data_IF_773877821681
#
_entry.id   IF_773877821681
#
_cell.length_a   1.000
_cell.length_b   1.000
_cell.length_c   1.000
_cell.angle_alpha   90.00
_cell.angle_beta   90.00
_cell.angle_gamma   90.00
#
_symmetry.space_group_name_H-M   'P 1'
#
loop_
_entity.id
_entity.type
_entity.pdbx_description
1 polymer ?
#
# COMPACT_ATOMS: atom_id res chain seq x y z
N UNK A 1 -4.25 -25.93 3.94
CA UNK A 1 -5.30 -24.21 3.19
C UNK A 1 -4.40 -23.60 1.73
N UNK A 2 -5.82 -23.64 1.14
CA UNK A 2 -6.00 -23.59 -0.33
C UNK A 2 -5.05 -22.19 -0.49
N UNK A 3 -4.82 -22.15 -2.00
CA UNK A 3 -3.57 -21.12 -2.03
C UNK A 3 -4.19 -19.80 -2.37
N UNK A 4 -5.90 -19.75 -2.40
CA UNK A 4 -6.30 -18.20 -1.93
C UNK A 4 -6.42 -18.12 -0.52
N UNK A 5 -6.55 -18.55 0.07
CA UNK A 5 -6.64 -18.35 1.93
C UNK A 5 -4.82 -18.16 2.24
N UNK A 6 -3.82 -18.35 1.83
CA UNK A 6 -2.41 -18.17 1.78
C UNK A 6 -2.02 -16.86 1.03
N UNK A 7 -2.47 -16.53 0.01
CA UNK A 7 -2.55 -15.25 -0.80
C UNK A 7 -3.45 -14.16 -0.68
N UNK A 8 -4.22 -14.39 0.23
CA UNK A 8 -5.51 -13.29 0.64
C UNK A 8 -4.82 -12.41 1.47
N UNK A 9 -3.96 -12.15 2.31
CA UNK A 9 -2.68 -10.68 2.67
C UNK A 9 -2.26 -10.16 1.71
N UNK A 10 -1.95 -10.80 0.55
CA UNK A 10 -1.19 -9.92 -0.41
C UNK A 10 -1.63 -9.27 -1.64
N UNK A 11 -3.43 -10.04 -1.60
CA UNK A 11 -4.58 -9.58 -2.62
C UNK A 11 -5.29 -8.72 -1.92
N UNK A 12 -5.39 -8.63 -0.75
CA UNK A 12 -6.05 -7.16 0.39
C UNK A 12 -4.68 -6.27 0.11
N UNK A 13 -3.22 -6.05 0.23
CA UNK A 13 -2.63 -5.13 0.29
C UNK A 13 -2.78 -5.02 -1.16
N UNK A 14 -2.55 -5.66 -2.43
CA UNK A 14 -2.87 -5.26 -3.74
C UNK A 14 -4.19 -4.28 -3.85
N UNK A 15 -4.70 -4.57 -3.37
CA UNK A 15 -6.73 -4.10 -3.29
C UNK A 15 -6.03 -2.21 -2.92
N UNK A 16 -5.44 -2.25 -1.60
CA UNK A 16 -5.30 -0.94 -0.46
C UNK A 16 -3.93 -0.18 -1.40
N UNK A 17 -3.39 -0.97 -2.23
CA UNK A 17 -2.26 -0.09 -3.04
C UNK A 17 -3.06 0.64 -4.15
N UNK A 18 -3.34 -0.53 -4.95
CA UNK A 18 -4.15 -0.39 -6.36
C UNK A 18 -5.56 0.86 -6.31
N UNK A 19 -6.38 0.82 -4.87
CA UNK A 19 -7.03 1.79 -5.16
C UNK A 19 -6.46 3.00 -4.38
N UNK A 20 -4.96 3.63 -3.71
CA UNK A 20 -4.23 4.10 -3.64
C UNK A 20 -3.78 4.66 -4.79
N UNK A 21 -3.53 4.38 -6.30
CA UNK A 21 -3.23 4.85 -7.42
C UNK A 21 -4.18 5.17 -8.03
N UNK A 22 -5.21 4.16 -7.91
CA UNK A 22 -6.73 5.04 -8.42
C UNK A 22 -7.25 6.39 -8.11
N UNK A 23 -7.54 6.28 -6.61
CA UNK A 23 -7.99 7.15 -5.69
C UNK A 23 -6.85 8.76 -6.50
N UNK A 24 -6.00 8.62 -6.52
CA UNK A 24 -4.45 9.79 -6.99
C UNK A 24 -4.89 10.05 -8.16
N UNK A 25 -4.91 9.06 -8.72
CA UNK A 25 -5.12 9.73 -10.66
C UNK A 25 -6.06 10.26 -11.09
N UNK A 26 -7.59 10.21 -10.03
CA UNK A 26 -8.46 10.34 -10.74
C UNK A 26 -8.71 11.46 -9.31
N UNK A 27 -7.76 11.91 -8.69
CA UNK A 27 -8.08 13.16 -7.32
C UNK A 27 -9.24 12.77 -6.66
N UNK A 28 -9.50 11.96 -6.69
CA UNK A 28 -10.72 11.17 -5.55
C UNK A 28 -12.26 11.55 -6.22
N UNK A 29 -12.17 11.49 -7.27
CA UNK A 29 -13.51 11.90 -8.12
C UNK A 29 -14.37 10.29 -7.92
N UNK A 30 -13.93 9.27 -8.21
CA UNK A 30 -14.82 8.12 -7.22
C UNK A 30 -14.03 7.50 -5.60
N UNK A 31 -13.18 8.38 -5.03
CA UNK A 31 -12.55 7.51 -3.91
C UNK A 31 -12.56 8.63 -3.08
N UNK A 32 -13.36 9.95 -2.50
CA UNK A 32 -13.10 11.03 -2.08
C UNK A 32 -12.70 10.78 -0.59
N UNK A 33 -13.18 9.54 -0.25
CA UNK A 33 -13.08 9.55 1.47
C UNK A 33 -11.31 8.83 1.64
N UNK A 34 -10.70 8.26 0.70
CA UNK A 34 -9.80 7.51 0.83
C UNK A 34 -8.41 8.38 -0.23
N UNK A 35 -8.89 9.48 -1.10
CA UNK A 35 -8.16 10.29 -1.69
C UNK A 35 -7.57 11.52 -0.39
N UNK A 36 -8.95 11.78 0.07
CA UNK A 36 -8.65 12.71 1.70
C UNK A 36 -7.66 12.21 2.47
N UNK A 37 -8.03 10.94 2.73
CA UNK A 37 -6.87 9.91 3.62
C UNK A 37 -5.27 10.25 2.79
N UNK A 38 -5.34 10.44 1.88
CA UNK A 38 -4.12 10.29 1.13
C UNK A 38 -3.68 11.85 1.29
N UNK A 39 -4.00 12.41 1.38
CA UNK A 39 -3.51 14.03 0.96
C UNK A 39 -3.55 14.29 2.48
N UNK A 40 -4.23 14.16 3.57
CA UNK A 40 -4.09 14.39 4.83
C UNK A 40 -2.57 13.98 5.32
N UNK A 41 -2.16 12.75 4.55
CA UNK A 41 -0.85 12.22 4.99
C UNK A 41 0.07 12.28 4.28
N UNK A 42 0.06 12.94 2.71
CA UNK A 42 1.22 13.18 1.81
C UNK A 42 0.32 14.30 0.83
N UNK A 43 0.47 15.75 1.05
CA UNK A 43 -0.12 16.32 -0.30
C UNK A 43 -0.19 16.23 -1.75
N UNK A 44 -1.05 16.12 -2.14
CA UNK A 44 -0.82 15.95 -3.96
C UNK A 44 -0.38 17.70 -4.69
N UNK A 45 0.20 17.96 -4.05
CA UNK A 45 1.05 19.46 -4.61
C UNK A 45 1.53 19.52 -5.71
N UNK A 46 1.41 18.93 -6.68
CA UNK A 46 1.93 18.47 -8.08
C UNK A 46 3.66 18.55 -8.53
N UNK A 47 3.80 18.10 -7.19
CA UNK A 47 5.65 17.94 -6.88
C UNK A 47 5.55 16.77 -7.86
N UNK A 48 7.26 16.60 -8.32
CA UNK A 48 7.62 15.17 -8.63
C UNK A 48 7.04 14.28 -7.93
N UNK A 49 7.50 14.10 -6.53
CA UNK A 49 7.21 12.78 -5.82
C UNK A 49 5.21 12.84 -5.82
N UNK A 50 4.86 13.68 -5.96
CA UNK A 50 3.40 13.59 -6.20
C UNK A 50 2.65 12.98 -7.32
N UNK A 51 3.63 13.40 -7.95
CA UNK A 51 2.94 13.29 -9.86
C UNK A 51 3.63 11.50 -9.97
N UNK A 52 4.30 11.17 -9.69
CA UNK A 52 4.72 9.81 -9.78
C UNK A 52 4.86 8.65 -8.61
N UNK A 53 4.22 8.87 -7.13
CA UNK A 53 3.52 8.00 -6.32
C UNK A 53 2.77 7.03 -7.01
N UNK A 54 1.51 7.59 -8.03
CA UNK A 54 0.33 6.71 -7.66
C UNK A 54 1.07 5.63 -9.05
N UNK A 55 2.10 6.29 -9.87
CA UNK A 55 3.05 4.85 -10.71
C UNK A 55 3.31 3.94 -9.64
N UNK A 56 4.08 4.43 -9.05
CA UNK A 56 4.39 3.10 -7.84
C UNK A 56 3.42 2.48 -7.55
N UNK A 57 2.99 3.22 -6.77
CA UNK A 57 1.65 2.09 -6.26
C UNK A 57 1.13 1.17 -7.10
N UNK A 58 0.60 1.84 -8.27
CA UNK A 58 0.29 1.07 -9.55
C UNK A 58 1.00 -0.13 -9.96
N UNK A 59 2.48 -0.03 -9.84
CA UNK A 59 3.48 -0.83 -10.00
C UNK A 59 3.45 -1.95 -9.35
N UNK A 60 3.17 -1.94 -7.93
CA UNK A 60 3.77 -2.32 -6.07
C UNK A 60 2.17 -3.27 -6.50
N UNK A 61 0.94 -2.84 -6.57
CA UNK A 61 0.11 -3.41 -6.75
C UNK A 61 -0.08 -4.17 -7.78
N UNK A 62 0.17 -4.59 -9.08
CA UNK A 62 -0.08 -4.91 -9.89
C UNK A 62 1.08 -6.28 -9.75
N UNK A 63 2.75 -5.95 -9.35
CA UNK A 63 3.20 -6.56 -8.60
C UNK A 63 3.16 -7.76 -7.49
N UNK A 64 2.01 -6.99 -6.82
CA UNK A 64 1.52 -8.11 -5.77
C UNK A 64 0.35 -8.98 -6.00
N UNK A 65 -0.37 -8.18 -7.24
CA UNK A 65 -1.55 -8.69 -7.72
C UNK A 65 -1.29 -9.74 -8.75
N UNK A 66 -0.29 -9.97 -9.83
CA UNK A 66 -0.55 -10.79 -10.95
C UNK A 66 1.77 -11.45 -10.54
N UNK A 67 2.06 -11.14 -10.16
CA UNK A 67 3.26 -11.40 -9.12
C UNK A 67 3.89 -12.88 -9.54
N UNK A 68 4.83 -13.05 -9.76
CA UNK A 68 5.71 -14.51 -8.86
C UNK A 68 5.93 -14.84 -7.38
N UNK A 69 6.10 -15.41 -6.94
CA UNK A 69 6.60 -15.54 -5.61
C UNK A 69 7.69 -14.55 -5.12
N UNK A 70 8.70 -14.41 -6.08
CA UNK A 70 9.71 -13.47 -5.21
C UNK A 70 9.84 -12.11 -5.78
N UNK A 71 8.32 -11.96 -6.46
CA UNK A 71 7.65 -10.12 -7.33
C UNK A 71 7.06 -9.71 -5.78
N UNK A 72 6.05 -10.70 -5.72
CA UNK A 72 5.01 -10.64 -4.65
C UNK A 72 5.63 -10.12 -3.50
N UNK A 73 6.89 -11.02 -2.96
CA UNK A 73 7.27 -10.74 -1.60
C UNK A 73 8.24 -9.19 -1.93
N UNK A 74 9.22 -9.04 -3.07
CA UNK A 74 10.13 -7.89 -3.20
C UNK A 74 8.71 -6.69 -2.82
N UNK A 75 7.72 -6.98 -3.51
CA UNK A 75 6.62 -5.86 -3.72
C UNK A 75 5.68 -5.55 -2.10
N UNK A 76 5.59 -6.88 -1.18
CA UNK A 76 5.01 -6.62 -0.15
C UNK A 76 5.70 -5.97 1.36
N UNK A 77 7.45 -6.41 0.98
CA UNK A 77 8.67 -5.93 1.42
C UNK A 77 8.57 -4.66 1.47
N UNK A 78 9.06 -3.99 -0.11
CA UNK A 78 8.75 -2.64 -0.37
C UNK A 78 7.50 -2.00 0.31
N UNK A 79 6.11 -1.90 -0.15
CA UNK A 79 4.88 -1.73 1.05
C UNK A 79 5.05 -1.63 2.22
N UNK A 80 5.62 -2.43 2.86
CA UNK A 80 5.91 -2.50 4.58
C UNK A 80 6.77 -1.57 4.63
N UNK A 81 8.06 -1.56 3.76
CA UNK A 81 9.01 -0.10 4.15
C UNK A 81 8.36 1.52 4.18
N UNK A 82 7.51 1.47 2.79
CA UNK A 82 6.71 2.67 2.77
C UNK A 82 6.13 2.89 3.85
N UNK A 83 4.97 2.37 3.95
CA UNK A 83 4.11 2.48 4.98
C UNK A 83 4.51 2.45 6.54
N UNK A 84 5.53 1.39 6.85
CA UNK A 84 6.11 1.89 8.30
C UNK A 84 6.66 3.34 8.20
N UNK A 85 7.66 3.88 7.39
CA UNK A 85 8.03 5.12 6.99
C UNK A 85 6.94 6.89 7.23
N UNK A 86 5.65 5.84 6.77
CA UNK A 86 4.81 7.09 6.62
C UNK A 86 3.95 7.07 8.49
N UNK A 87 3.45 5.59 8.85
CA UNK A 87 3.54 5.46 10.32
C UNK A 87 4.12 6.36 11.58
N UNK A 88 5.86 6.11 10.90
CA UNK A 88 6.60 6.86 11.68
C UNK A 88 6.50 8.90 11.11
N UNK A 89 6.15 9.17 10.04
CA UNK A 89 5.83 10.64 10.03
C UNK A 89 4.93 10.60 10.61
N UNK A 90 3.61 10.40 10.55
CA UNK A 90 2.35 10.37 11.38
C UNK A 90 2.42 11.05 12.86
N UNK A 91 3.08 9.84 13.61
CA UNK A 91 3.60 10.12 14.76
C UNK A 91 4.41 10.85 15.04
N UNK A 92 5.50 11.69 14.25
CA UNK A 92 6.20 12.43 14.75
C UNK A 92 5.26 13.93 14.64
N UNK A 93 4.74 13.50 13.71
CA UNK A 93 3.71 14.66 13.45
C UNK A 93 2.19 15.20 14.22
N UNK A 94 2.04 14.06 15.46
CA UNK A 94 0.90 14.36 15.81
C UNK A 94 -0.10 14.00 15.42
N UNK A 95 -0.37 13.16 14.27
CA UNK A 95 -1.58 13.20 13.27
C UNK A 95 -2.48 11.85 13.83
N UNK A 96 -3.37 11.59 13.66
CA UNK A 96 -3.84 10.74 13.43
C UNK A 96 -3.35 9.21 12.83
N UNK A 97 -3.30 8.00 13.33
CA UNK A 97 -1.94 7.27 12.97
C UNK A 97 -2.61 5.84 12.86
N UNK A 98 -4.09 5.63 13.34
CA UNK A 98 -4.84 4.25 13.46
C UNK A 98 -5.01 3.44 12.24
N UNK A 99 -5.28 3.88 11.03
CA UNK A 99 -5.13 3.50 9.91
C UNK A 99 -3.86 2.56 9.45
N UNK A 100 -3.16 3.49 9.77
CA UNK A 100 -1.16 3.07 9.41
C UNK A 100 -0.43 2.31 10.11
N UNK A 101 -1.39 1.77 11.36
CA UNK A 101 -1.07 0.82 12.21
C UNK A 101 -1.58 -0.08 11.55
N UNK A 102 -2.67 -0.64 11.24
CA UNK A 102 -4.11 -1.63 10.16
C UNK A 102 -3.06 -1.75 8.71
N UNK A 103 -2.94 -1.05 8.54
CA UNK A 103 -1.99 -1.06 6.91
C UNK A 103 -0.38 -1.69 7.29
N UNK A 104 0.77 -1.14 8.06
CA UNK A 104 1.45 -2.11 8.64
C UNK A 104 1.47 -3.51 8.92
N UNK A 105 0.73 -3.72 9.68
CA UNK A 105 -0.04 -5.22 10.36
C UNK A 105 -0.10 -5.73 8.92
N UNK A 106 -0.98 -5.46 7.98
CA UNK A 106 -1.60 -6.17 6.84
C UNK A 106 -0.44 -6.52 5.95
N UNK A 107 0.74 -5.34 5.54
CA UNK A 107 1.79 -5.59 4.90
C UNK A 107 2.88 -6.46 5.27
N UNK A 108 2.97 -6.95 6.66
CA UNK A 108 3.93 -7.81 7.59
C UNK A 108 3.00 -9.13 7.37
N UNK A 109 1.91 -9.00 7.60
CA UNK A 109 1.23 -10.77 7.39
C UNK A 109 1.40 -10.58 5.71
N UNK A 110 1.38 -10.46 4.89
CA UNK A 110 1.85 -10.48 3.44
C UNK A 110 3.15 -10.76 3.42
N UNK A 111 3.96 -9.88 3.92
CA UNK A 111 5.81 -10.79 3.88
C UNK A 111 5.91 -12.39 4.27
N UNK A 112 5.26 -12.44 5.38
CA UNK A 112 4.65 -13.36 6.09
C UNK A 112 4.37 -14.38 5.07
N UNK A 113 3.27 -14.25 5.03
CA UNK A 113 2.88 -15.19 4.37
C UNK A 113 3.36 -16.02 2.98
N UNK A 114 3.93 -15.10 2.55
CA UNK A 114 5.18 -15.27 1.13
C UNK A 114 6.06 -16.07 1.24
N UNK A 115 6.92 -15.76 2.78
CA UNK A 115 7.70 -16.27 2.89
C UNK A 115 7.76 -17.41 3.54
N UNK A 116 6.50 -18.15 3.71
CA UNK A 116 5.98 -19.45 4.29
C UNK A 116 5.65 -20.27 3.61
N UNK A 117 5.32 -19.90 2.12
CA UNK A 117 5.26 -20.62 1.21
C UNK A 117 6.58 -21.83 0.55
N UNK A 118 6.84 -22.67 1.22
CA UNK A 118 8.10 -23.25 0.58
C UNK A 118 7.07 -24.57 0.02
#
# INVERSE_FOLDING_TARGET
MSLFVTNLPTYLLSSVVLLGAFSRFTHGEHTPQFYAFQEYHAPDDGSTVAKITPIIDLVVGLSLLFGNRTLRLSAASISLGLIAVGLVVQLKAGKQYTGDIALVALAAVSVLSQLRKR
#
